data_IF_669423987051
#
_entry.id   IF_669423987051
#
_cell.length_a   1.000
_cell.length_b   1.000
_cell.length_c   1.000
_cell.angle_alpha   90.00
_cell.angle_beta   90.00
_cell.angle_gamma   90.00
#
_symmetry.space_group_name_H-M   'P 1'
#
loop_
_entity.id
_entity.type
_entity.pdbx_description
1 polymer ?
#
# COMPACT_ATOMS: atom_id res chain seq x y z
N UNK A 1 12.13 17.86 60.21
CA UNK A 1 11.04 19.06 60.61
C UNK A 1 10.20 19.40 59.24
N UNK A 2 8.92 18.93 59.34
CA UNK A 2 8.12 18.95 58.69
C UNK A 2 7.41 20.27 58.13
N UNK A 3 6.98 20.67 56.82
CA UNK A 3 5.44 21.15 56.99
C UNK A 3 4.67 20.51 55.92
N UNK A 4 3.84 19.90 55.58
CA UNK A 4 2.48 19.67 55.12
C UNK A 4 1.80 21.48 54.70
N UNK A 5 1.55 21.51 53.41
CA UNK A 5 0.49 22.30 53.12
C UNK A 5 -0.30 21.59 52.24
N UNK A 6 -1.32 21.04 52.60
CA UNK A 6 -2.89 20.89 51.57
C UNK A 6 -3.62 22.35 50.99
N UNK A 7 -3.89 22.73 49.73
CA UNK A 7 -5.05 23.76 49.94
C UNK A 7 -5.98 22.65 48.32
N UNK A 8 -6.92 22.01 49.01
CA UNK A 8 -8.05 21.74 48.24
C UNK A 8 -8.69 22.82 47.11
N UNK A 9 -9.09 22.69 46.31
CA UNK A 9 -10.04 23.33 45.14
C UNK A 9 -10.77 22.40 44.77
N UNK A 10 -12.41 22.65 45.33
CA UNK A 10 -13.07 22.51 44.72
C UNK A 10 -13.47 22.50 43.28
N UNK A 11 -13.91 21.61 42.27
CA UNK A 11 -14.67 21.62 41.00
C UNK A 11 -15.61 22.00 40.89
N UNK A 12 -15.93 23.35 40.63
CA UNK A 12 -17.60 23.32 39.77
C UNK A 12 -17.51 22.53 38.99
N UNK A 13 -18.86 22.12 39.10
CA UNK A 13 -19.22 21.26 38.36
C UNK A 13 -20.69 22.07 36.73
N UNK A 14 -20.20 22.76 36.15
CA UNK A 14 -21.46 23.13 35.56
C UNK A 14 -22.13 22.64 34.14
N UNK A 15 -23.17 22.00 34.47
CA UNK A 15 -23.86 21.52 33.99
C UNK A 15 -24.46 22.45 32.80
N UNK A 16 -24.58 21.77 31.66
CA UNK A 16 -25.00 22.02 30.32
C UNK A 16 -26.43 21.61 30.11
N UNK A 17 -27.21 22.43 29.76
CA UNK A 17 -28.79 22.53 29.67
C UNK A 17 -28.94 21.48 28.52
N UNK A 18 -30.07 20.66 29.09
CA UNK A 18 -30.53 19.83 27.83
C UNK A 18 -31.59 20.22 27.37
N UNK A 19 -31.39 20.28 25.79
CA UNK A 19 -32.42 20.55 24.78
C UNK A 19 -32.94 19.54 24.17
N UNK A 20 -34.21 19.21 24.19
CA UNK A 20 -35.10 18.47 23.91
C UNK A 20 -35.49 18.72 22.04
N UNK A 21 -34.95 17.80 21.48
CA UNK A 21 -35.52 17.76 19.95
C UNK A 21 -36.59 17.17 19.85
N UNK A 22 -37.85 17.98 19.56
CA UNK A 22 -39.15 17.46 19.05
C UNK A 22 -38.76 16.74 17.26
N UNK A 23 -38.90 15.56 17.32
CA UNK A 23 -39.50 14.86 15.98
C UNK A 23 -40.20 15.62 15.33
N UNK A 24 -39.94 15.32 13.92
CA UNK A 24 -41.12 16.07 13.08
C UNK A 24 -42.36 14.83 12.37
N UNK A 25 -43.56 14.72 13.15
CA UNK A 25 -43.90 14.32 12.45
C UNK A 25 -44.42 13.88 10.73
N UNK A 26 -43.96 13.54 10.10
CA UNK A 26 -44.53 12.89 8.33
C UNK A 26 -46.17 12.45 8.46
N UNK A 27 -47.12 13.11 7.71
CA UNK A 27 -48.24 12.25 7.51
C UNK A 27 -48.08 11.07 6.55
N UNK A 28 -48.76 10.17 7.06
CA UNK A 28 -49.11 9.17 6.67
C UNK A 28 -50.26 9.28 5.53
N UNK A 29 -50.05 9.16 3.95
CA UNK A 29 -51.49 9.05 2.92
C UNK A 29 -50.77 8.05 1.88
N UNK A 30 -51.88 6.96 1.76
CA UNK A 30 -51.72 5.77 0.85
C UNK A 30 -52.72 6.52 -0.27
N UNK A 31 -52.23 6.20 -1.45
CA UNK A 31 -52.92 6.27 -2.62
C UNK A 31 -52.32 5.18 -3.49
N UNK A 32 -53.47 4.11 -3.62
CA UNK A 32 -53.15 3.26 -4.58
C UNK A 32 -53.23 3.48 -6.76
N UNK A 33 -52.56 2.77 -7.27
CA UNK A 33 -52.87 1.80 -8.29
C UNK A 33 -52.11 1.37 -9.14
N UNK A 34 -52.16 0.60 -9.27
CA UNK A 34 -51.40 -0.51 -10.56
C UNK A 34 -51.11 0.16 -12.00
N UNK A 35 -50.19 -0.19 -12.41
CA UNK A 35 -49.67 -0.03 -13.90
C UNK A 35 -49.01 -1.84 -13.93
N UNK A 36 -49.55 -2.33 -14.93
CA UNK A 36 -49.40 -3.50 -15.82
C UNK A 36 -47.85 -3.58 -15.91
N UNK A 37 -46.83 -3.90 -15.78
CA UNK A 37 -45.59 -4.28 -16.41
C UNK A 37 -45.71 -5.35 -17.64
N UNK A 38 -45.01 -4.37 -18.45
CA UNK A 38 -44.97 -5.47 -19.56
C UNK A 38 -43.18 -5.59 -19.53
N UNK A 39 -42.87 -6.99 -18.85
CA UNK A 39 -41.60 -7.63 -18.96
C UNK A 39 -41.02 -7.68 -20.54
N UNK A 40 -40.74 -6.76 -20.89
CA UNK A 40 -39.92 -7.45 -21.91
C UNK A 40 -38.32 -7.67 -21.59
N UNK A 41 -38.24 -8.52 -21.51
CA UNK A 41 -36.74 -9.72 -21.18
C UNK A 41 -35.73 -8.74 -22.02
N UNK A 42 -35.27 -7.93 -21.52
CA UNK A 42 -33.79 -6.87 -21.75
C UNK A 42 -32.62 -7.82 -22.25
N UNK A 43 -31.96 -8.87 -22.87
CA UNK A 43 -31.08 -9.57 -22.75
C UNK A 43 -30.06 -8.88 -21.99
N UNK A 44 -29.72 -9.32 -20.06
CA UNK A 44 -28.44 -8.76 -19.61
C UNK A 44 -27.20 -8.82 -20.73
N UNK A 45 -26.97 -7.91 -21.35
CA UNK A 45 -25.98 -7.63 -22.02
C UNK A 45 -24.54 -7.58 -20.56
N UNK A 46 -24.48 -9.10 -20.62
CA UNK A 46 -23.38 -8.66 -19.78
C UNK A 46 -22.02 -8.12 -20.54
N UNK A 47 -21.75 -7.13 -20.27
CA UNK A 47 -20.68 -5.91 -20.83
C UNK A 47 -19.66 -6.98 -20.14
N UNK A 48 -19.48 -8.16 -21.04
CA UNK A 48 -17.36 -8.35 -21.00
C UNK A 48 -17.10 -7.27 -21.15
N UNK A 49 -16.80 -6.64 -19.98
CA UNK A 49 -15.23 -5.55 -19.42
C UNK A 49 -14.03 -6.07 -20.56
N UNK A 50 -14.31 -5.80 -21.71
CA UNK A 50 -13.06 -5.68 -22.78
C UNK A 50 -11.77 -5.47 -22.47
N UNK A 51 -11.08 -6.42 -21.75
CA UNK A 51 -10.34 -5.97 -21.25
C UNK A 51 -9.44 -5.38 -22.33
N UNK A 52 -8.89 -4.47 -22.46
CA UNK A 52 -8.21 -3.77 -23.70
C UNK A 52 -6.62 -4.19 -23.35
N UNK A 53 -6.31 -4.67 -24.37
CA UNK A 53 -4.93 -5.76 -24.11
C UNK A 53 -4.40 -5.30 -25.75
N UNK A 54 -2.94 -5.50 -25.87
CA UNK A 54 -2.05 -5.38 -27.13
C UNK A 54 -1.63 -6.77 -27.81
N UNK A 55 -1.50 -6.80 -28.14
CA UNK A 55 -0.61 -8.25 -29.26
C UNK A 55 0.73 -8.31 -29.01
N UNK A 56 0.92 -9.40 -28.68
CA UNK A 56 2.55 -9.12 -28.28
C UNK A 56 3.62 -10.54 -29.24
N UNK A 57 4.16 -10.55 -30.01
CA UNK A 57 4.68 -11.62 -30.43
C UNK A 57 6.10 -11.85 -29.66
N UNK A 58 5.76 -13.48 -29.19
CA UNK A 58 6.77 -14.02 -28.39
C UNK A 58 8.01 -13.90 -28.48
N UNK A 59 9.13 -13.45 -28.35
CA UNK A 59 10.17 -13.21 -28.66
C UNK A 59 11.66 -14.85 -27.67
N UNK A 60 12.38 -14.56 -28.93
CA UNK A 60 13.37 -15.60 -27.94
C UNK A 60 13.75 -15.20 -26.03
N UNK A 61 14.05 -15.99 -25.48
CA UNK A 61 14.26 -15.32 -24.22
C UNK A 61 13.11 -14.73 -23.70
N UNK A 62 11.90 -14.12 -23.74
CA UNK A 62 10.20 -14.15 -23.19
C UNK A 62 9.64 -15.46 -22.49
N UNK A 63 9.55 -15.03 -21.21
CA UNK A 63 9.09 -15.67 -20.37
C UNK A 63 7.59 -14.62 -20.15
N UNK A 64 6.74 -15.31 -19.21
CA UNK A 64 5.52 -14.88 -19.13
C UNK A 64 5.42 -13.76 -17.86
N UNK A 65 6.36 -14.19 -17.06
CA UNK A 65 6.98 -13.23 -15.82
C UNK A 65 7.68 -12.12 -16.43
N UNK A 66 8.25 -11.92 -17.35
CA UNK A 66 9.27 -11.04 -17.81
C UNK A 66 8.34 -9.89 -18.57
N UNK A 67 7.32 -10.46 -19.29
CA UNK A 67 6.21 -10.24 -19.96
C UNK A 67 5.36 -9.33 -19.21
N UNK A 68 4.93 -9.81 -18.18
CA UNK A 68 3.83 -9.46 -16.67
C UNK A 68 4.49 -8.12 -16.13
N UNK A 69 5.68 -8.52 -15.91
CA UNK A 69 6.68 -6.98 -15.13
C UNK A 69 6.70 -5.74 -16.38
N UNK A 70 6.91 -6.51 -17.88
CA UNK A 70 7.39 -5.62 -18.91
C UNK A 70 5.88 -4.92 -19.37
N UNK A 71 4.95 -5.54 -18.95
CA UNK A 71 3.61 -4.83 -19.46
C UNK A 71 2.68 -4.45 -18.28
N UNK A 72 3.15 -4.17 -17.11
CA UNK A 72 2.38 -3.95 -16.33
C UNK A 72 1.48 -4.99 -16.10
N UNK A 73 1.16 -6.24 -15.90
CA UNK A 73 0.34 -7.24 -15.70
C UNK A 73 0.89 -8.02 -15.05
N UNK A 74 -0.57 -9.26 -14.75
CA UNK A 74 0.12 -10.26 -14.00
C UNK A 74 0.48 -11.53 -15.01
N UNK A 75 1.21 -12.69 -14.54
CA UNK A 75 0.99 -14.14 -15.39
C UNK A 75 -0.20 -14.83 -15.41
N UNK A 76 -1.29 -14.76 -14.63
CA UNK A 76 -2.82 -15.03 -14.31
C UNK A 76 -3.22 -13.98 -15.05
N UNK A 77 -2.95 -12.74 -15.30
CA UNK A 77 -4.00 -12.36 -16.27
C UNK A 77 -3.66 -12.48 -17.94
N UNK A 78 -2.29 -12.49 -17.97
CA UNK A 78 -2.05 -13.16 -19.59
C UNK A 78 -2.40 -14.53 -19.98
N UNK A 79 -2.50 -15.46 -18.67
CA UNK A 79 -2.82 -16.84 -18.63
C UNK A 79 -4.17 -16.67 -19.14
N UNK A 80 -5.30 -15.68 -18.26
CA UNK A 80 -6.69 -16.06 -18.22
C UNK A 80 -6.99 -15.47 -19.74
N UNK A 81 -6.36 -14.31 -20.27
CA UNK A 81 -6.53 -13.30 -21.74
C UNK A 81 -6.50 -14.47 -23.20
N UNK A 82 -5.55 -15.59 -22.74
CA UNK A 82 -4.93 -16.27 -24.03
C UNK A 82 -5.32 -17.82 -23.24
N UNK A 83 -6.40 -18.36 -22.67
CA UNK A 83 -6.40 -19.53 -22.40
C UNK A 83 -5.46 -20.55 -21.89
N UNK A 84 -4.42 -19.99 -21.40
CA UNK A 84 -3.06 -21.15 -21.17
C UNK A 84 -3.37 -21.65 -19.85
N UNK A 85 -3.45 -23.13 -19.60
CA UNK A 85 -2.85 -24.22 -18.83
C UNK A 85 -1.97 -24.00 -17.81
N UNK A 86 -0.47 -23.39 -18.11
CA UNK A 86 0.55 -23.04 -17.94
C UNK A 86 1.12 -22.06 -17.97
N UNK A 87 2.48 -21.68 -18.11
CA UNK A 87 3.45 -20.87 -17.94
C UNK A 87 4.31 -20.96 -19.54
N UNK A 88 4.01 -22.24 -20.23
CA UNK A 88 4.78 -22.53 -21.62
C UNK A 88 4.58 -21.47 -22.63
N UNK A 89 5.28 -20.68 -23.05
CA UNK A 89 4.57 -20.12 -23.79
C UNK A 89 6.16 -20.71 -25.07
N UNK A 90 5.78 -20.23 -26.40
CA UNK A 90 6.57 -20.59 -27.71
C UNK A 90 6.70 -19.38 -28.86
N UNK A 91 8.24 -19.01 -28.75
CA UNK A 91 8.65 -17.77 -30.12
C UNK A 91 7.68 -17.99 -31.30
N UNK A 92 7.44 -16.93 -31.53
CA UNK A 92 6.25 -16.51 -32.82
C UNK A 92 4.40 -16.88 -31.72
N UNK A 93 4.31 -17.22 -30.79
CA UNK A 93 3.07 -17.26 -30.36
C UNK A 93 2.65 -15.61 -30.10
N UNK A 94 1.20 -15.35 -30.68
CA UNK A 94 0.90 -14.35 -30.18
C UNK A 94 0.01 -14.41 -29.04
N UNK A 95 0.18 -13.57 -28.08
CA UNK A 95 -0.37 -13.33 -27.24
C UNK A 95 -1.41 -12.35 -27.04
N UNK A 96 -2.25 -12.05 -26.40
CA UNK A 96 -3.05 -11.03 -25.60
C UNK A 96 -2.33 -10.54 -24.25
N UNK A 97 -1.82 -9.38 -24.15
CA UNK A 97 -1.34 -8.74 -22.61
C UNK A 97 -2.17 -7.93 -22.49
N UNK A 98 -3.28 -8.15 -21.14
CA UNK A 98 -4.05 -7.25 -20.92
C UNK A 98 -3.26 -6.34 -20.63
N UNK A 99 -4.03 -4.85 -20.31
CA UNK A 99 -3.47 -4.08 -19.53
C UNK A 99 -4.67 -3.80 -18.61
N UNK A 100 -3.86 -4.23 -17.16
CA UNK A 100 -4.66 -3.83 -16.01
C UNK A 100 -4.07 -2.82 -14.74
N UNK A 101 -2.91 -2.90 -15.33
CA UNK A 101 -2.63 -1.47 -14.32
C UNK A 101 -3.22 -0.23 -14.20
N UNK A 102 -3.67 0.29 -14.07
CA UNK A 102 -4.09 2.32 -14.03
C UNK A 102 -2.84 2.63 -14.10
N UNK A 103 -2.85 3.53 -14.39
CA UNK A 103 -1.34 4.19 -15.22
C UNK A 103 -0.70 4.21 -13.57
N UNK A 104 0.24 3.83 -13.98
CA UNK A 104 1.29 4.20 -12.54
C UNK A 104 1.62 5.80 -12.33
N UNK A 105 1.23 6.29 -11.07
CA UNK A 105 1.08 7.41 -11.54
C UNK A 105 2.53 7.84 -10.94
N UNK A 106 2.58 7.13 -9.05
CA UNK A 106 3.54 7.40 -8.36
C UNK A 106 5.08 6.19 -8.67
N UNK A 107 4.64 5.38 -9.17
CA UNK A 107 5.88 4.12 -8.67
C UNK A 107 6.21 3.88 -10.25
N UNK A 108 5.95 4.67 -11.10
CA UNK A 108 6.67 4.35 -12.48
C UNK A 108 8.45 4.12 -12.53
N UNK A 109 9.26 4.38 -11.87
CA UNK A 109 10.79 4.79 -11.79
C UNK A 109 11.05 3.33 -10.66
N UNK A 110 9.68 2.68 -9.80
CA UNK A 110 9.82 1.58 -8.96
C UNK A 110 9.61 0.39 -10.16
N UNK A 111 8.79 0.52 -11.41
CA UNK A 111 8.59 -0.25 -11.91
C UNK A 111 9.45 -0.33 -13.03
N UNK A 112 10.00 0.93 -13.26
CA UNK A 112 11.50 0.38 -14.42
C UNK A 112 12.55 -0.44 -13.80
N UNK A 113 13.09 0.54 -12.63
CA UNK A 113 13.79 -0.61 -12.01
C UNK A 113 13.65 -1.38 -11.94
N UNK A 114 12.66 -2.18 -10.80
CA UNK A 114 12.42 -3.40 -10.63
C UNK A 114 12.68 -4.65 -12.30
N UNK A 115 12.64 -4.20 -13.07
CA UNK A 115 12.55 -5.02 -14.41
C UNK A 115 14.29 -5.74 -14.51
N UNK A 116 15.03 -5.09 -14.23
CA UNK A 116 16.32 -5.40 -13.95
C UNK A 116 16.92 -6.08 -12.38
N UNK A 117 15.75 -6.68 -11.81
CA UNK A 117 16.25 -6.79 -10.79
C UNK A 117 16.03 -8.49 -11.11
N UNK A 118 16.42 -9.11 -10.02
CA UNK A 118 16.36 -10.59 -10.02
C UNK A 118 15.44 -10.53 -8.88
N UNK A 119 13.87 -10.82 -8.40
CA UNK A 119 13.80 -10.87 -7.19
C UNK A 119 13.70 -12.09 -6.68
N UNK A 120 14.07 -12.52 -5.68
CA UNK A 120 13.87 -14.19 -5.20
C UNK A 120 12.52 -14.42 -4.76
N UNK A 121 12.01 -15.89 -5.33
CA UNK A 121 10.38 -15.79 -5.52
C UNK A 121 10.45 -16.01 -3.61
N UNK A 122 10.79 -17.29 -2.94
CA UNK A 122 10.28 -17.17 -1.91
C UNK A 122 10.65 -16.65 -0.83
N UNK A 123 11.84 -15.16 -1.14
CA UNK A 123 11.99 -14.69 0.10
C UNK A 123 11.35 -13.30 0.94
N UNK A 124 10.43 -13.03 -0.03
CA UNK A 124 9.74 -11.88 0.40
C UNK A 124 8.63 -12.30 1.09
N UNK A 125 7.84 -11.89 2.53
CA UNK A 125 6.91 -12.86 2.94
C UNK A 125 5.78 -11.64 4.07
N UNK A 126 6.57 -10.56 4.24
CA UNK A 126 5.88 -9.37 4.91
C UNK A 126 6.11 -7.86 3.90
N UNK A 127 5.00 -7.16 3.88
CA UNK A 127 4.82 -5.90 3.99
C UNK A 127 4.92 -4.99 4.86
N UNK A 128 5.82 -3.88 5.88
CA UNK A 128 6.12 -3.26 6.49
C UNK A 128 5.84 -2.01 6.24
N UNK A 129 4.90 -1.57 6.84
CA UNK A 129 4.88 0.12 6.90
C UNK A 129 5.41 0.54 7.92
N UNK A 130 5.94 1.84 7.80
CA UNK A 130 6.59 2.88 8.82
C UNK A 130 6.20 4.40 8.79
N UNK A 131 6.14 4.85 9.48
CA UNK A 131 6.63 6.22 9.46
C UNK A 131 8.00 6.61 9.59
N UNK A 132 8.71 7.80 9.13
CA UNK A 132 9.68 8.24 9.90
C UNK A 132 9.82 9.03 11.45
N UNK A 133 8.49 9.67 12.10
CA UNK A 133 8.74 10.64 12.77
C UNK A 133 9.20 11.78 13.26
N UNK A 134 9.37 12.24 11.64
CA UNK A 134 9.97 13.40 11.56
C UNK A 134 9.27 14.26 10.55
N UNK A 135 8.94 15.27 10.33
CA UNK A 135 8.64 15.64 9.24
C UNK A 135 9.29 16.23 8.07
N UNK A 136 10.18 15.60 8.17
CA UNK A 136 11.15 16.14 7.04
C UNK A 136 12.37 15.19 6.90
N UNK A 137 12.71 14.78 5.80
CA UNK A 137 13.79 13.96 5.19
C UNK A 137 13.39 13.07 3.68
N UNK A 138 14.52 12.42 3.32
CA UNK A 138 14.31 11.66 2.31
C UNK A 138 15.57 10.48 2.63
N UNK A 139 15.20 9.55 1.07
CA UNK A 139 15.99 8.60 1.34
C UNK A 139 17.65 8.52 1.96
N UNK A 140 18.10 9.81 0.88
CA UNK A 140 19.96 9.69 1.42
C UNK A 140 19.93 10.68 2.77
N UNK A 141 19.24 11.12 3.72
CA UNK A 141 19.26 12.29 4.62
C UNK A 141 19.00 10.93 5.81
N UNK A 142 18.23 10.07 5.44
CA UNK A 142 17.78 8.40 6.47
C UNK A 142 18.75 7.99 6.12
N UNK A 143 19.50 7.16 5.01
CA UNK A 143 20.62 6.94 4.28
C UNK A 143 22.03 6.98 5.66
N UNK A 144 21.97 8.11 5.67
CA UNK A 144 23.06 9.04 6.32
C UNK A 144 23.07 9.11 7.69
N UNK A 145 21.85 9.11 8.36
CA UNK A 145 21.48 8.63 9.65
C UNK A 145 21.75 7.34 10.30
N UNK A 146 21.14 6.45 9.12
CA UNK A 146 20.97 4.93 9.73
C UNK A 146 22.69 4.42 9.28
N UNK A 147 23.89 5.07 8.92
CA UNK A 147 24.89 4.49 9.01
C UNK A 147 25.62 5.60 10.02
N UNK A 148 25.72 6.86 10.23
CA UNK A 148 26.30 7.38 10.64
C UNK A 148 26.11 7.65 12.55
N UNK A 149 24.75 7.60 12.89
CA UNK A 149 24.06 7.59 13.77
C UNK A 149 24.07 6.37 14.57
N UNK A 150 23.29 5.51 13.80
CA UNK A 150 22.60 4.07 13.88
C UNK A 150 23.47 3.10 13.96
N UNK A 151 24.72 3.46 13.32
CA UNK A 151 26.11 2.33 13.03
C UNK A 151 25.25 0.84 12.08
N UNK A 152 23.89 1.32 11.29
CA UNK A 152 23.58 0.28 10.16
C UNK A 152 24.40 0.45 9.23
N UNK A 153 25.32 -0.76 9.24
CA UNK A 153 26.47 -1.03 8.61
C UNK A 153 25.93 -1.08 6.58
N UNK A 154 24.52 -1.25 6.55
CA UNK A 154 24.30 -1.59 5.38
C UNK A 154 23.39 -0.17 4.73
N UNK A 155 23.30 0.85 6.13
CA UNK A 155 22.86 2.16 5.39
C UNK A 155 20.92 2.06 5.65
N UNK A 156 20.82 2.58 4.74
CA UNK A 156 19.42 2.94 4.55
C UNK A 156 18.39 1.72 5.01
N UNK A 157 17.46 1.72 6.42
CA UNK A 157 16.85 0.51 6.67
C UNK A 157 15.97 -0.08 5.82
N UNK A 158 15.07 1.17 4.92
CA UNK A 158 13.91 0.57 4.77
C UNK A 158 14.39 0.30 2.83
N UNK A 159 13.16 -0.10 2.38
CA UNK A 159 13.50 -0.45 0.97
C UNK A 159 13.02 0.48 -0.34
N UNK A 160 12.24 1.04 0.54
CA UNK A 160 11.71 2.53 -0.12
C UNK A 160 11.12 3.28 0.92
N UNK A 161 11.05 4.64 0.70
CA UNK A 161 10.92 5.82 1.17
C UNK A 161 9.90 7.05 0.40
N UNK A 162 8.81 7.70 0.95
CA UNK A 162 7.81 7.79 0.05
C UNK A 162 7.74 9.23 0.67
N UNK A 163 8.03 10.57 0.20
CA UNK A 163 8.08 11.98 0.58
C UNK A 163 6.80 12.48 0.98
N UNK A 164 6.66 13.69 1.11
CA UNK A 164 5.96 14.10 1.68
C UNK A 164 6.17 15.87 1.05
N UNK A 165 6.46 16.29 0.05
CA UNK A 165 7.06 17.41 -0.61
C UNK A 165 7.96 18.57 0.31
N UNK A 166 8.53 18.22 1.31
CA UNK A 166 9.56 19.09 1.64
C UNK A 166 11.04 19.04 1.32
N UNK A 167 11.53 17.52 1.73
CA UNK A 167 13.06 17.18 0.80
C UNK A 167 12.41 16.29 -0.75
N UNK A 168 11.30 15.43 -0.36
CA UNK A 168 11.16 14.77 -1.57
C UNK A 168 9.88 15.03 -2.18
N UNK A 169 9.16 14.67 -2.97
CA UNK A 169 8.35 15.30 -3.91
C UNK A 169 7.06 14.38 -2.67
N UNK A 170 5.73 15.34 -2.95
CA UNK A 170 4.64 14.45 -2.36
C UNK A 170 4.16 13.15 -3.04
N UNK A 171 4.27 11.89 -2.45
CA UNK A 171 3.98 10.66 -2.93
C UNK A 171 5.11 10.41 -4.21
N UNK A 172 6.18 11.08 -4.00
CA UNK A 172 7.30 10.87 -4.52
C UNK A 172 8.19 9.23 -4.44
N UNK A 173 7.99 8.28 -4.82
CA UNK A 173 8.51 7.40 -3.99
C UNK A 173 10.11 6.63 -4.75
N UNK A 174 10.63 6.91 -3.49
CA UNK A 174 12.42 6.91 -3.47
C UNK A 174 13.02 5.59 -3.42
N UNK A 175 13.58 4.93 -3.78
CA UNK A 175 14.25 3.29 -4.21
C UNK A 175 15.27 2.94 -3.54
N UNK A 176 15.64 2.44 -1.86
CA UNK A 176 16.53 2.19 -1.57
C UNK A 176 17.22 0.68 -1.74
N UNK A 177 18.96 1.01 -1.35
CA UNK A 177 19.77 -0.26 -1.99
C UNK A 177 19.48 -1.27 -1.82
N UNK A 178 18.64 -1.72 -0.90
CA UNK A 178 18.06 -2.87 0.16
C UNK A 178 16.98 -3.41 -1.15
N UNK A 179 16.49 -2.85 -2.03
CA UNK A 179 15.46 -3.56 -2.78
C UNK A 179 16.05 -3.53 -4.14
N UNK A 180 17.08 -2.95 -4.27
CA UNK A 180 17.67 -3.11 -5.70
C UNK A 180 18.91 -4.11 -6.01
N UNK A 181 19.37 -4.62 -4.37
CA UNK A 181 20.25 -5.29 -4.10
C UNK A 181 19.64 -6.70 -3.53
N UNK A 182 18.45 -6.42 -3.26
CA UNK A 182 18.44 -7.72 -2.68
C UNK A 182 17.99 -8.06 -1.22
N UNK A 183 18.50 -6.80 -0.27
CA UNK A 183 19.22 -7.28 1.00
C UNK A 183 17.85 -7.12 1.78
N UNK A 184 18.10 -7.94 2.85
CA UNK A 184 17.50 -7.97 4.37
C UNK A 184 17.12 -6.67 4.63
N UNK A 185 16.04 -6.26 5.43
CA UNK A 185 15.65 -4.81 5.92
C UNK A 185 16.51 -4.98 7.01
N UNK A 186 16.52 -3.55 7.63
CA UNK A 186 16.95 -3.31 9.69
C UNK A 186 16.05 -2.13 9.76
N UNK A 187 14.67 -2.47 9.66
CA UNK A 187 13.51 -1.76 9.61
C UNK A 187 12.78 -2.19 11.56
N UNK A 188 12.70 -3.67 11.90
CA UNK A 188 12.49 -3.77 12.63
C UNK A 188 13.27 -4.92 13.59
N UNK A 189 12.99 -4.97 15.12
CA UNK A 189 14.12 -5.68 15.69
C UNK A 189 13.96 -6.77 15.71
N UNK A 190 12.94 -7.46 15.21
CA UNK A 190 12.73 -9.25 14.43
C UNK A 190 13.48 -9.58 13.63
N UNK A 191 14.56 -10.60 13.73
CA UNK A 191 15.54 -10.59 12.36
C UNK A 191 14.94 -11.12 11.30
N UNK A 192 13.66 -11.92 11.67
CA UNK A 192 12.94 -13.25 10.96
C UNK A 192 12.12 -11.71 9.93
N UNK A 193 11.62 -11.03 10.60
CA UNK A 193 10.61 -9.79 9.78
C UNK A 193 12.01 -8.63 8.51
N UNK A 194 13.33 -8.61 9.52
CA UNK A 194 14.25 -8.21 8.48
C UNK A 194 14.36 -8.90 7.19
N UNK A 195 14.66 -10.17 7.50
CA UNK A 195 14.87 -11.24 6.55
C UNK A 195 14.49 -11.40 5.44
N UNK A 196 12.93 -11.04 5.70
CA UNK A 196 11.50 -11.40 4.87
C UNK A 196 10.89 -10.20 4.58
N UNK A 197 11.01 -9.47 5.36
CA UNK A 197 10.45 -8.28 5.11
C UNK A 197 10.72 -6.99 4.19
N UNK A 198 9.61 -6.46 3.03
CA UNK A 198 9.80 -4.98 2.72
C UNK A 198 9.43 -4.27 3.47
N UNK A 199 10.47 -3.19 4.00
CA UNK A 199 10.16 -2.20 4.96
C UNK A 199 9.89 -0.98 3.99
N UNK A 200 8.47 -0.24 4.60
CA UNK A 200 8.33 0.75 3.33
C UNK A 200 7.95 2.18 4.07
N UNK A 201 8.98 2.94 3.88
CA UNK A 201 8.76 4.45 5.11
C UNK A 201 7.90 5.45 4.52
N UNK A 202 7.14 6.00 5.12
CA UNK A 202 6.33 7.56 4.63
C UNK A 202 7.50 8.47 5.31
N UNK A 203 7.59 9.44 5.13
CA UNK A 203 7.85 10.66 5.83
C UNK A 203 7.06 11.67 6.57
N UNK A 204 7.21 11.30 7.43
CA UNK A 204 5.83 12.60 8.59
C UNK A 204 6.18 11.53 9.87
N UNK A 205 5.77 12.64 11.02
CA UNK A 205 5.09 11.90 12.27
C UNK A 205 3.37 11.63 12.40
N UNK A 206 3.56 10.91 12.14
CA UNK A 206 1.80 10.12 12.15
C UNK A 206 1.39 10.14 13.64
N UNK A 207 1.93 10.51 14.41
CA UNK A 207 1.70 10.14 15.85
C UNK A 207 1.05 12.15 15.78
N UNK A 208 1.61 12.51 15.07
CA UNK A 208 1.18 14.42 15.16
C UNK A 208 -0.35 14.41 13.81
N UNK A 209 -0.20 14.16 13.21
CA UNK A 209 -0.72 14.01 12.29
C UNK A 209 -0.83 13.30 11.05
N UNK A 210 -1.49 13.32 9.97
CA UNK A 210 -2.11 11.96 9.67
C UNK A 210 -1.08 12.45 8.00
N UNK A 211 -0.81 11.29 7.00
CA UNK A 211 0.17 11.07 6.19
C UNK A 211 -0.80 11.97 4.54
N UNK A 212 -0.28 12.30 3.82
CA UNK A 212 -0.95 13.24 2.89
C UNK A 212 -1.67 12.11 2.04
N UNK A 213 -2.55 12.52 0.92
CA UNK A 213 -3.32 11.96 0.37
C UNK A 213 -2.71 11.23 -1.11
N UNK A 214 -1.34 12.03 -1.27
CA UNK A 214 -0.32 11.57 -2.12
C UNK A 214 0.31 10.37 -1.56
N UNK A 215 0.87 10.47 -0.66
CA UNK A 215 1.47 9.59 0.35
C UNK A 215 1.03 8.06 0.09
N UNK A 216 -0.35 8.48 0.59
CA UNK A 216 -1.59 7.18 0.76
C UNK A 216 -1.99 6.36 -0.57
N UNK A 217 -1.37 7.15 -1.77
CA UNK A 217 -2.01 6.77 -3.00
C UNK A 217 -0.96 6.24 -3.59
N UNK A 218 0.46 6.81 -3.17
CA UNK A 218 1.69 6.22 -3.49
C UNK A 218 2.46 4.85 -2.83
N UNK A 219 1.61 5.08 -1.46
CA UNK A 219 2.02 3.32 -0.60
C UNK A 219 1.18 2.34 -1.22
N UNK A 220 -0.06 2.67 -1.34
CA UNK A 220 -1.61 1.57 -2.37
C UNK A 220 -0.80 1.37 -3.25
N UNK A 221 -0.32 1.81 -4.57
CA UNK A 221 0.18 1.61 -5.65
C UNK A 221 1.31 1.39 -5.75
N UNK A 222 2.36 1.20 -4.88
CA UNK A 222 3.60 0.06 -4.45
C UNK A 222 3.49 -1.06 -4.03
N UNK A 223 2.36 -1.22 -3.22
CA UNK A 223 1.91 -1.74 -2.16
C UNK A 223 1.22 -2.74 -3.37
N UNK A 224 0.24 -2.63 -4.29
CA UNK A 224 -0.60 -3.36 -5.33
C UNK A 224 0.36 -3.80 -5.95
N UNK A 225 1.17 -3.09 -6.42
CA UNK A 225 2.32 -3.49 -7.47
C UNK A 225 3.60 -4.95 -7.38
N UNK A 226 3.49 -4.04 -5.83
CA UNK A 226 4.55 -5.46 -5.18
C UNK A 226 3.91 -6.96 -5.01
N UNK A 227 2.82 -7.08 -4.42
CA UNK A 227 1.96 -7.86 -3.93
C UNK A 227 1.26 -8.85 -5.43
N UNK A 228 1.43 -7.77 -6.56
CA UNK A 228 0.60 -8.69 -7.76
C UNK A 228 1.21 -8.74 -8.67
N UNK A 229 1.86 -8.04 -9.07
CA UNK A 229 3.34 -7.88 -10.37
C UNK A 229 4.41 -8.21 -10.12
N UNK A 230 4.94 -8.20 -8.77
CA UNK A 230 6.43 -8.71 -8.65
C UNK A 230 6.57 -10.00 -8.29
N UNK A 231 5.62 -9.99 -6.87
CA UNK A 231 5.74 -11.19 -6.34
C UNK A 231 4.43 -12.32 -6.51
N UNK A 232 3.82 -11.95 -7.38
CA UNK A 232 2.58 -12.30 -7.46
C UNK A 232 1.70 -13.54 -6.47
N UNK A 233 2.15 -12.53 -5.11
CA UNK A 233 1.51 -13.31 -3.86
C UNK A 233 0.84 -12.20 -3.03
N UNK A 234 0.22 -12.77 -1.88
CA UNK A 234 -0.05 -11.65 -1.06
C UNK A 234 1.36 -11.95 0.16
N UNK A 235 1.43 -11.21 -0.05
CA UNK A 235 2.82 -10.89 1.74
C UNK A 235 1.78 -10.15 3.12
N UNK A 236 1.98 -10.63 4.00
CA UNK A 236 1.65 -10.73 5.33
C UNK A 236 1.76 -8.81 5.40
N UNK A 237 0.53 -8.16 5.47
CA UNK A 237 0.79 -6.78 5.95
C UNK A 237 0.74 -6.52 7.28
N UNK A 238 1.64 -5.81 7.53
CA UNK A 238 1.48 -4.89 8.84
C UNK A 238 2.19 -4.06 9.25
N UNK A 239 2.32 -2.98 10.24
CA UNK A 239 2.35 -1.52 11.10
C UNK A 239 3.51 -1.91 11.57
N UNK A 240 5.05 -1.44 11.50
CA UNK A 240 6.42 -1.97 12.89
C UNK A 240 5.68 -1.97 13.99
N UNK A 241 4.40 -1.27 14.94
CA UNK A 241 4.36 -1.71 16.03
C UNK A 241 3.17 -3.19 16.24
N UNK A 242 3.19 -3.64 15.05
CA UNK A 242 2.43 -4.67 15.16
C UNK A 242 3.59 -5.94 15.53
N UNK A 243 4.75 -5.73 14.60
CA UNK A 243 5.78 -6.50 15.04
C UNK A 243 6.70 -6.73 15.46
N UNK A 244 6.71 -5.29 16.30
CA UNK A 244 7.17 -4.60 17.56
C UNK A 244 6.78 -4.59 18.47
N UNK A 245 5.78 -4.95 19.20
CA UNK A 245 4.98 -4.59 20.24
C UNK A 245 5.25 -3.97 21.30
N UNK A 246 4.82 -3.15 21.58
CA UNK A 246 5.58 -2.25 23.17
C UNK A 246 6.79 -1.59 22.86
N UNK A 247 7.86 -1.48 21.75
CA UNK A 247 8.60 -1.17 21.44
C UNK A 247 8.85 0.67 20.82
N UNK A 248 7.28 0.46 20.24
CA UNK A 248 7.16 1.72 18.87
C UNK A 248 6.04 2.47 18.61
N UNK A 249 5.49 3.08 18.76
CA UNK A 249 4.08 3.73 18.25
C UNK A 249 3.65 3.52 16.45
N UNK A 250 4.78 3.67 15.63
CA UNK A 250 5.13 3.42 13.94
C UNK A 250 3.63 2.13 13.86
N UNK A 251 3.57 2.74 12.46
CA UNK A 251 3.48 3.82 11.86
C UNK A 251 2.72 5.18 12.43
N UNK A 252 2.12 5.33 13.84
CA UNK A 252 1.62 6.20 14.51
C UNK A 252 0.15 6.23 14.36
N UNK A 253 -0.67 7.03 15.25
CA UNK A 253 -1.88 6.81 15.61
C UNK A 253 -2.79 7.30 14.13
N UNK A 254 -2.59 8.27 13.75
CA UNK A 254 -3.11 8.79 12.57
C UNK A 254 -2.77 8.58 10.96
N UNK A 255 -1.87 7.64 11.04
CA UNK A 255 -1.71 6.45 9.64
C UNK A 255 -3.23 5.23 9.73
N UNK A 256 -3.90 5.38 8.97
CA UNK A 256 -4.96 4.66 8.43
C UNK A 256 -5.08 2.91 8.85
N UNK A 257 -3.87 2.40 9.73
CA UNK A 257 -3.71 1.15 9.51
C UNK A 257 -4.57 0.22 9.30
N UNK A 258 -5.63 0.26 10.16
CA UNK A 258 -6.84 -0.77 9.68
C UNK A 258 -7.57 -0.83 8.57
N UNK A 259 -7.43 0.58 7.73
CA UNK A 259 -7.92 0.42 6.16
C UNK A 259 -7.34 -0.25 5.15
N UNK A 260 -5.91 -0.28 5.68
CA UNK A 260 -5.01 -1.21 4.84
C UNK A 260 -4.62 -3.09 5.32
N UNK A 261 -5.57 -2.83 6.45
CA UNK A 261 -5.73 -4.42 7.05
C UNK A 261 -6.81 -4.94 6.34
N UNK A 262 -7.72 -4.49 6.27
CA UNK A 262 -9.18 -4.46 5.26
C UNK A 262 -8.61 -4.77 3.43
N UNK A 263 -7.88 -4.42 3.18
CA UNK A 263 -7.37 -4.05 1.86
C UNK A 263 -6.25 -5.19 1.68
N UNK A 264 -5.43 -5.92 2.63
CA UNK A 264 -3.96 -6.42 1.91
C UNK A 264 -4.62 -8.04 2.82
N UNK A 265 -4.76 -7.94 4.00
CA UNK A 265 -5.19 -9.02 4.81
C UNK A 265 -6.43 -10.29 4.05
#
# INVERSE_FOLDING_TARGET
MAETLENGREREQARLPVFGRKKPAWPRRAFWRAALAFSIGLPELATANKIAGHKYLVKRGDTLSHLALRFHTTVKAIQRANGLKGDIIRIGQILVIPSRLPELKYIRNVATATRSIAVPDEKWKWLVVHHSAVDSGNAKSYDYYHRKVKGIRDGLAYHFVIGNGKDSGDGEVEIGPRWTKQLRGGHVQRTEVNDHGIGICLVGNFEKHPPTRRQLSAFTELTDFLQEIVLEKKCRFAGHKEIDPGHTLCPGRHFPLQAFHAKYD
#
